data_IF_421837289897
#
_entry.id   IF_421837289897
#
_cell.length_a   1.000
_cell.length_b   1.000
_cell.length_c   1.000
_cell.angle_alpha   90.00
_cell.angle_beta   90.00
_cell.angle_gamma   90.00
#
_symmetry.space_group_name_H-M   'P 1'
#
loop_
_entity.id
_entity.type
_entity.pdbx_description
1 polymer ?
#
# COMPACT_ATOMS: atom_id res chain seq x y z
N UNK A 1 -6.66 15.72 11.40
CA UNK A 1 -6.60 16.14 10.48
C UNK A 1 -7.63 15.90 9.29
N UNK A 2 -8.18 14.56 9.06
CA UNK A 2 -8.66 13.54 8.23
C UNK A 2 -9.99 14.03 7.52
N UNK A 3 -10.93 14.35 8.99
CA UNK A 3 -12.37 15.06 8.53
C UNK A 3 -12.57 16.07 8.31
N UNK A 4 -11.35 16.76 7.92
CA UNK A 4 -11.43 18.18 7.60
C UNK A 4 -10.74 18.49 6.16
N UNK A 5 -10.55 17.66 6.02
CA UNK A 5 -9.58 17.19 4.30
C UNK A 5 -11.16 17.26 3.41
N UNK A 6 -12.15 16.13 3.76
CA UNK A 6 -13.04 16.07 3.13
C UNK A 6 -14.22 16.88 2.74
N UNK A 7 -14.17 18.13 4.06
CA UNK A 7 -15.31 19.09 3.96
C UNK A 7 -14.71 20.60 2.85
N UNK A 8 -13.19 19.97 2.31
CA UNK A 8 -12.58 20.99 1.85
C UNK A 8 -11.58 20.19 0.55
N UNK A 9 -12.75 19.23 0.11
CA UNK A 9 -12.46 18.50 -0.79
C UNK A 9 -10.73 18.00 -1.09
N UNK A 10 -10.11 18.18 -0.11
CA UNK A 10 -8.68 17.55 -0.13
C UNK A 10 -8.34 16.19 0.13
N UNK A 11 -7.48 15.41 -0.65
CA UNK A 11 -7.33 14.10 -0.43
C UNK A 11 -5.73 14.27 -0.04
N UNK A 12 -5.97 12.91 1.19
CA UNK A 12 -4.20 12.97 1.31
C UNK A 12 -3.99 11.54 1.15
N UNK A 13 -2.35 11.74 0.53
CA UNK A 13 -1.83 10.58 0.73
C UNK A 13 -0.13 10.75 1.60
N UNK A 14 -1.01 9.49 2.26
CA UNK A 14 0.94 8.59 3.02
C UNK A 14 1.24 7.82 2.66
N UNK A 15 2.32 8.29 2.42
CA UNK A 15 3.82 6.95 2.09
C UNK A 15 4.61 7.06 3.36
N UNK A 16 4.55 5.34 3.32
CA UNK A 16 5.49 5.10 4.22
C UNK A 16 6.56 3.87 3.99
N UNK A 17 7.62 3.67 4.44
CA UNK A 17 8.34 2.31 4.63
C UNK A 17 8.16 1.15 5.09
N UNK A 18 7.38 1.59 6.57
CA UNK A 18 7.09 0.73 7.47
C UNK A 18 5.63 0.56 8.08
N UNK A 19 5.43 -0.57 7.93
CA UNK A 19 3.61 -0.78 8.61
C UNK A 19 3.28 0.07 9.70
N UNK A 20 4.27 -0.13 10.60
CA UNK A 20 3.74 0.20 12.39
C UNK A 20 3.78 1.84 12.29
N UNK A 21 4.74 2.88 10.89
CA UNK A 21 4.21 4.13 11.26
C UNK A 21 3.03 4.60 10.92
N UNK A 22 2.03 3.69 10.52
CA UNK A 22 0.71 3.83 10.06
C UNK A 22 0.00 4.07 11.52
N UNK A 23 0.25 3.32 12.64
CA UNK A 23 -0.14 3.04 13.82
C UNK A 23 -0.35 4.57 14.72
N UNK A 24 -0.79 5.62 14.62
CA UNK A 24 -1.32 6.71 15.23
C UNK A 24 -2.11 6.45 16.09
N UNK A 25 -2.71 7.33 17.33
CA UNK A 25 -3.33 6.97 18.49
C UNK A 25 -4.90 6.98 18.03
N UNK A 26 -5.06 7.33 16.75
CA UNK A 26 -6.79 7.61 16.71
C UNK A 26 -7.35 6.50 15.11
N UNK A 27 -6.70 5.30 14.98
CA UNK A 27 -6.20 4.58 13.38
C UNK A 27 -7.27 3.74 13.55
N UNK A 28 -8.11 3.53 14.18
CA UNK A 28 -9.83 2.59 14.03
C UNK A 28 -10.25 3.24 12.66
N UNK A 29 -10.09 4.49 11.83
CA UNK A 29 -10.61 5.27 10.98
C UNK A 29 -9.65 5.37 9.42
N UNK A 30 -9.73 4.07 8.79
CA UNK A 30 -10.53 4.41 7.09
C UNK A 30 -9.06 4.64 6.26
N UNK A 31 -8.02 4.54 5.99
CA UNK A 31 -7.95 5.12 4.52
C UNK A 31 -8.28 4.16 3.34
N UNK A 32 -9.35 4.41 2.97
CA UNK A 32 -9.96 4.37 1.88
C UNK A 32 -9.42 3.56 1.03
N UNK A 33 -7.95 3.81 0.38
CA UNK A 33 -7.24 2.88 -0.10
C UNK A 33 -6.09 2.57 0.27
N UNK A 34 -5.51 1.95 -0.03
CA UNK A 34 -4.00 0.74 0.01
C UNK A 34 -3.47 0.49 -0.92
N UNK A 35 -2.21 1.38 -0.93
CA UNK A 35 -1.14 0.36 -2.02
C UNK A 35 -0.21 -0.37 -1.05
N UNK A 36 0.14 -1.85 -1.20
CA UNK A 36 0.48 -2.31 -0.36
C UNK A 36 1.90 -3.16 -1.06
N UNK A 37 3.35 -2.40 -0.73
CA UNK A 37 4.31 -3.21 -1.79
C UNK A 37 5.16 -4.46 -0.53
N UNK A 38 5.26 -5.13 -1.48
CA UNK A 38 6.26 -6.56 -0.62
C UNK A 38 7.43 -5.76 -0.01
N UNK A 39 7.43 -6.17 1.39
CA UNK A 39 8.45 -5.91 2.51
C UNK A 39 8.51 -6.94 3.23
N UNK A 40 9.89 -8.11 2.69
CA UNK A 40 10.15 -9.62 3.59
C UNK A 40 10.13 -8.96 5.01
N UNK A 41 10.37 -7.72 5.49
CA UNK A 41 9.88 -7.71 7.09
C UNK A 41 8.96 -7.68 7.84
N UNK A 42 8.11 -7.47 6.80
CA UNK A 42 6.76 -6.99 6.95
C UNK A 42 5.29 -7.60 6.30
N UNK A 43 5.76 -9.05 6.11
CA UNK A 43 4.04 -9.85 5.06
C UNK A 43 3.25 -9.66 5.87
N UNK A 44 3.20 -10.37 7.07
CA UNK A 44 2.56 -10.84 8.15
C UNK A 44 1.74 -9.19 8.04
N UNK A 45 2.33 -8.49 8.83
CA UNK A 45 1.75 -7.01 8.63
C UNK A 45 1.21 -6.32 7.95
N UNK A 46 1.86 -6.89 6.50
CA UNK A 46 0.78 -6.17 5.19
C UNK A 46 -0.34 -6.77 5.41
N UNK A 47 -0.66 -8.32 5.41
CA UNK A 47 -1.98 -9.25 5.33
C UNK A 47 -2.19 -8.49 5.68
N UNK A 48 -2.47 -8.65 7.26
CA UNK A 48 -3.44 -8.28 8.20
C UNK A 48 -3.79 -6.45 7.88
N UNK A 49 -3.09 -5.72 7.61
CA UNK A 49 -3.49 -4.15 7.11
C UNK A 49 -4.08 -4.30 6.45
N UNK A 50 -4.33 -5.15 5.02
CA UNK A 50 -5.29 -5.10 4.19
C UNK A 50 -6.34 -6.11 4.29
N UNK A 51 -6.17 -6.67 5.44
CA UNK A 51 -7.60 -7.91 6.05
C UNK A 51 -7.80 -9.07 5.29
N UNK A 52 -6.59 -9.24 5.29
CA UNK A 52 -6.14 -10.69 4.70
C UNK A 52 -5.60 -12.07 5.53
N UNK A 53 -6.29 -12.86 5.48
CA UNK A 53 -5.44 -13.91 6.33
C UNK A 53 -4.16 -14.21 6.61
N UNK A 54 -3.29 -14.54 7.52
CA UNK A 54 -1.97 -14.39 7.58
C UNK A 54 -1.88 -16.46 7.36
N UNK A 55 -1.53 -16.89 6.12
CA UNK A 55 -1.54 -18.20 5.77
C UNK A 55 -0.38 -18.48 4.89
N UNK A 56 0.40 -19.84 4.59
CA UNK A 56 1.25 -19.14 4.07
C UNK A 56 1.30 -19.43 2.58
N UNK A 57 -0.17 -19.66 2.16
CA UNK A 57 -0.58 -19.30 0.92
C UNK A 57 -0.60 -18.05 0.27
N UNK A 58 -0.70 -16.99 1.56
CA UNK A 58 -0.68 -15.70 0.65
C UNK A 58 0.59 -14.87 1.39
N UNK A 59 1.21 -15.33 2.04
CA UNK A 59 2.40 -15.10 2.60
C UNK A 59 3.30 -15.59 1.04
N UNK A 60 3.49 -16.69 0.64
CA UNK A 60 3.83 -16.86 -0.83
C UNK A 60 3.39 -16.21 -1.79
N UNK A 61 2.44 -15.49 -2.12
CA UNK A 61 1.47 -14.84 -3.11
C UNK A 61 2.06 -13.46 -2.89
N UNK A 62 2.09 -13.13 -1.75
CA UNK A 62 2.73 -11.47 -1.79
C UNK A 62 4.17 -11.87 -1.85
N UNK A 63 5.17 -12.68 -1.57
CA UNK A 63 6.74 -12.51 -1.51
C UNK A 63 6.64 -13.00 -3.40
N UNK A 64 6.06 -13.51 -4.28
CA UNK A 64 5.68 -13.70 -5.10
C UNK A 64 5.18 -12.43 -6.50
N UNK A 65 5.40 -11.25 -5.60
CA UNK A 65 4.36 -10.46 -6.62
C UNK A 65 5.61 -9.57 -7.04
N UNK A 66 6.07 -9.28 -8.70
CA UNK A 66 6.72 -9.47 -9.28
C UNK A 66 6.93 -7.60 -9.35
N UNK A 67 8.48 -7.43 -9.49
CA UNK A 67 8.51 -5.52 -9.46
C UNK A 67 7.51 -4.71 -10.27
N UNK A 68 6.92 -3.76 -9.22
CA UNK A 68 6.07 -2.78 -9.65
C UNK A 68 4.69 -3.07 -9.95
N UNK A 69 4.28 -4.48 -9.14
CA UNK A 69 3.09 -4.99 -8.87
C UNK A 69 3.00 -4.49 -7.17
N UNK A 70 1.58 -4.77 -6.16
CA UNK A 70 1.49 -4.36 -4.76
C UNK A 70 0.45 -4.73 -5.28
N UNK A 71 0.02 -5.08 -3.92
CA UNK A 71 -1.75 -5.51 -3.24
C UNK A 71 -2.11 -4.57 -3.06
N UNK A 72 -3.73 -3.90 -3.41
CA UNK A 72 -4.26 -2.48 -3.52
C UNK A 72 -5.69 -3.23 -3.14
N UNK A 73 -5.79 -2.15 -1.92
CA UNK A 73 -7.59 -2.43 -1.63
C UNK A 73 -8.27 -0.90 -1.75
N UNK A 74 -8.92 -1.56 -2.52
CA UNK A 74 -10.02 -0.39 -2.94
C UNK A 74 -10.94 0.04 -1.77
N UNK A 75 -12.34 1.16 -1.97
CA UNK A 75 -13.29 1.97 -1.39
C UNK A 75 -14.06 1.04 -0.99
N UNK A 76 -14.21 -0.50 -1.80
CA UNK A 76 -15.24 -1.15 -1.45
C UNK A 76 -14.71 -2.40 -0.74
N UNK A 77 -13.16 -2.44 0.00
CA UNK A 77 -13.27 -3.39 1.05
C UNK A 77 -12.31 -4.62 -0.38
N UNK A 78 -12.13 -4.48 -1.52
CA UNK A 78 -11.63 -5.65 -2.15
C UNK A 78 -10.15 -5.35 -2.26
N UNK A 79 -9.41 -6.59 -2.04
CA UNK A 79 -8.00 -6.41 -2.19
C UNK A 79 -7.40 -7.52 -3.68
N UNK A 80 -6.89 -6.89 -4.25
CA UNK A 80 -6.34 -7.59 -5.62
C UNK A 80 -4.82 -6.82 -5.59
N UNK A 81 -4.25 -8.16 -6.68
CA UNK A 81 -2.71 -7.34 -7.19
C UNK A 81 -3.15 -6.56 -8.07
N UNK A 82 -2.18 -5.67 -8.27
CA UNK A 82 -1.81 -4.13 -9.39
C UNK A 82 -0.70 -3.89 -9.60
N UNK A 83 -0.73 -3.94 -11.01
CA UNK A 83 0.37 -2.96 -11.60
C UNK A 83 0.38 -1.60 -11.49
N UNK A 84 1.71 -0.94 -11.25
CA UNK A 84 2.02 0.42 -11.11
C UNK A 84 2.81 0.44 -12.37
N UNK A 85 2.33 1.20 -13.26
CA UNK A 85 2.96 1.96 -14.69
C UNK A 85 3.28 2.70 -14.91
N UNK A 86 4.32 2.94 -14.65
CA UNK A 86 5.03 4.71 -15.35
C UNK A 86 5.25 4.63 -16.92
N UNK A 87 4.61 5.40 -17.35
CA UNK A 87 4.53 5.88 -19.08
C UNK A 87 5.75 6.53 -19.72
N UNK A 88 6.29 7.03 -18.95
CA UNK A 88 7.47 8.01 -18.96
C UNK A 88 8.76 7.48 -18.69
N UNK A 89 9.59 7.09 -20.21
CA UNK A 89 10.80 6.50 -19.82
C UNK A 89 11.94 7.71 -19.43
N UNK A 90 11.97 8.70 -19.37
CA UNK A 90 12.72 9.49 -18.96
C UNK A 90 12.55 9.80 -17.51
N UNK A 91 11.35 9.80 -16.88
CA UNK A 91 11.07 9.76 -15.09
C UNK A 91 11.25 8.18 -14.95
N UNK A 92 11.22 7.13 -15.42
CA UNK A 92 12.02 6.01 -14.92
C UNK A 92 13.64 5.47 -15.06
N UNK A 93 13.95 6.13 -15.68
CA UNK A 93 15.24 6.05 -16.05
C UNK A 93 15.85 6.76 -14.44
N UNK A 94 15.08 8.61 -14.70
CA UNK A 94 15.14 8.78 -13.16
C UNK A 94 15.37 8.52 -12.18
N UNK A 95 14.44 7.31 -12.24
CA UNK A 95 14.03 6.71 -10.60
C UNK A 95 14.89 6.10 -10.55
N UNK A 96 15.30 4.76 -11.19
CA UNK A 96 16.25 3.91 -10.94
C UNK A 96 17.70 4.11 -10.70
N UNK A 97 18.62 5.39 -11.13
CA UNK A 97 19.75 6.40 -10.33
C UNK A 97 19.95 6.64 -8.53
N UNK A 98 18.55 6.56 -8.05
CA UNK A 98 17.97 6.80 -7.05
C UNK A 98 18.20 5.61 -5.54
N UNK A 99 18.32 4.96 -6.06
CA UNK A 99 18.80 3.48 -5.46
C UNK A 99 20.39 3.31 -4.49
#
# INVERSE_FOLDING_TARGET
>A
MRRIGRSYNNMMVLITQMIQDTKTEDDSGNFGRIFAFDNPDEREDILRHMGLEVTDMNIDWLKKTPQYHCLYLDIYGRVNRMLVYCPFEEVLESLKNCQ
#
